data_IF_226452270099
#
_entry.id   IF_226452270099
#
_cell.length_a   1.000
_cell.length_b   1.000
_cell.length_c   1.000
_cell.angle_alpha   90.00
_cell.angle_beta   90.00
_cell.angle_gamma   90.00
#
_symmetry.space_group_name_H-M   'P 1'
#
loop_
_entity.id
_entity.type
_entity.pdbx_description
1 polymer ?
#
# COMPACT_ATOMS: atom_id res chain seq x y z
N UNK A 1 -2.41 -0.72 13.43
CA UNK A 1 -1.11 -0.19 12.38
C UNK A 1 -1.84 -1.09 11.02
N UNK A 2 -1.70 -0.66 9.83
CA UNK A 2 -1.52 -0.71 8.63
C UNK A 2 0.11 -1.44 8.29
N UNK A 3 0.16 -2.56 8.07
CA UNK A 3 1.27 -3.30 7.46
C UNK A 3 1.46 -3.83 5.79
N UNK A 4 1.69 -3.06 4.95
CA UNK A 4 1.46 -3.34 3.50
C UNK A 4 2.84 -4.10 3.26
N UNK A 5 2.36 -5.49 2.94
CA UNK A 5 3.60 -6.01 2.37
C UNK A 5 3.36 -6.12 0.65
N UNK A 6 4.69 -5.70 0.08
CA UNK A 6 4.46 -6.04 -1.39
C UNK A 6 5.44 -7.27 -1.94
N UNK A 7 5.03 -8.36 -2.08
CA UNK A 7 5.62 -9.77 -2.93
C UNK A 7 5.31 -9.79 -3.82
N UNK A 8 6.88 -10.47 -4.76
CA UNK A 8 7.08 -10.51 -6.28
C UNK A 8 6.65 -8.47 -6.87
N UNK A 9 7.16 -8.62 -8.37
CA UNK A 9 7.11 -7.56 -9.19
C UNK A 9 6.95 -7.95 -10.44
N UNK A 10 6.12 -7.84 -11.71
CA UNK A 10 6.40 -7.89 -13.22
C UNK A 10 8.17 -6.98 -13.32
N UNK A 11 8.20 -8.22 -14.62
CA UNK A 11 9.64 -7.44 -15.13
C UNK A 11 9.67 -6.69 -15.62
N UNK A 12 11.05 -5.55 -14.84
CA UNK A 12 11.29 -4.37 -15.79
C UNK A 12 10.70 -3.62 -15.22
N UNK A 13 9.96 -3.28 -13.92
CA UNK A 13 9.19 -2.39 -12.87
C UNK A 13 10.58 -2.33 -11.76
N UNK A 14 10.83 -0.84 -11.99
CA UNK A 14 12.21 -0.57 -11.17
C UNK A 14 11.96 0.12 -9.39
N UNK A 15 10.37 1.04 -9.43
CA UNK A 15 9.96 1.96 -8.96
C UNK A 15 8.52 1.71 -8.72
N UNK A 16 7.60 1.70 -7.65
CA UNK A 16 6.62 1.95 -7.45
C UNK A 16 6.12 2.58 -6.23
N UNK A 17 4.62 3.04 -6.36
CA UNK A 17 4.10 4.47 -5.87
C UNK A 17 2.95 3.38 -5.09
N UNK A 18 2.90 3.67 -3.67
CA UNK A 18 2.33 3.15 -3.07
C UNK A 18 0.88 4.08 -2.27
N UNK A 19 0.09 4.35 -2.37
CA UNK A 19 -0.31 5.58 -1.80
C UNK A 19 -1.89 5.06 -1.04
N UNK A 20 -1.65 5.66 -0.17
CA UNK A 20 -2.74 5.12 1.33
C UNK A 20 -3.83 5.96 1.53
N UNK A 21 -5.28 5.91 0.92
CA UNK A 21 -6.31 6.91 1.13
C UNK A 21 -7.40 6.54 2.56
N UNK A 22 -8.06 7.39 2.86
CA UNK A 22 -9.10 7.12 4.06
C UNK A 22 -10.29 7.25 3.69
N UNK A 23 -10.87 6.56 3.41
CA UNK A 23 -12.28 6.28 2.58
C UNK A 23 -13.62 7.08 3.12
N UNK A 24 -13.03 7.19 4.32
CA UNK A 24 -14.54 7.72 5.30
C UNK A 24 -14.72 9.11 4.89
N UNK A 25 -13.28 10.08 4.80
CA UNK A 25 -13.38 11.39 5.06
C UNK A 25 -12.87 12.13 3.87
N UNK A 26 -12.71 10.88 2.58
CA UNK A 26 -11.71 11.47 1.28
C UNK A 26 -10.42 11.73 1.60
N UNK A 27 -9.79 12.10 3.17
CA UNK A 27 -8.59 12.52 2.89
C UNK A 27 -7.34 11.75 2.56
N UNK A 28 -6.44 12.21 2.18
CA UNK A 28 -5.40 11.78 1.53
C UNK A 28 -4.15 11.34 2.83
N UNK A 29 -3.92 10.83 3.23
CA UNK A 29 -3.11 10.91 4.75
C UNK A 29 -1.68 10.62 4.48
N UNK A 30 -1.06 9.76 3.66
CA UNK A 30 0.12 9.29 2.86
C UNK A 30 0.18 9.33 1.36
N UNK A 31 1.58 9.20 1.07
CA UNK A 31 2.00 8.77 -0.31
C UNK A 31 3.50 8.30 0.69
N UNK A 32 3.86 6.51 0.22
CA UNK A 32 4.75 5.92 -0.11
C UNK A 32 5.61 5.80 -1.09
N UNK A 33 6.90 6.05 -1.32
CA UNK A 33 7.58 5.81 -2.52
C UNK A 33 8.43 4.74 -2.22
N UNK A 34 8.42 3.84 -3.07
CA UNK A 34 9.21 2.60 -2.68
C UNK A 34 10.62 2.23 -3.75
N UNK A 35 11.65 2.06 -3.41
CA UNK A 35 12.43 1.66 -4.52
C UNK A 35 13.58 0.35 -4.55
N UNK A 36 13.19 -0.38 -5.47
CA UNK A 36 13.67 -1.76 -5.82
C UNK A 36 15.02 -1.78 -4.64
N UNK A 37 14.74 -3.00 -3.40
CA UNK A 37 16.29 -3.29 -3.32
C UNK A 37 15.61 -5.22 -3.41
N UNK A 38 16.18 -5.65 -3.83
CA UNK A 38 15.91 -7.24 -4.24
C UNK A 38 16.14 -7.80 -2.62
N UNK A 39 15.30 -8.95 -2.03
CA UNK A 39 14.28 -9.31 -3.04
C UNK A 39 13.35 -8.14 -2.60
N UNK A 40 11.97 -8.22 -3.43
CA UNK A 40 10.92 -7.02 -3.58
C UNK A 40 10.02 -7.45 -2.15
N UNK A 41 10.21 -7.29 -0.62
CA UNK A 41 10.20 -6.95 0.58
C UNK A 41 9.58 -6.16 0.57
N UNK A 42 8.74 -5.13 0.28
CA UNK A 42 8.78 -4.02 0.74
C UNK A 42 7.21 -4.03 2.00
N UNK A 43 7.92 -3.71 3.62
CA UNK A 43 7.26 -3.18 4.43
C UNK A 43 6.49 -1.70 4.56
N UNK A 44 5.30 -1.36 4.02
CA UNK A 44 5.24 0.15 3.82
C UNK A 44 4.13 -0.21 5.23
N UNK A 45 4.50 0.31 6.31
CA UNK A 45 4.02 0.84 7.65
C UNK A 45 3.66 1.90 8.01
N UNK A 46 1.94 2.04 7.66
CA UNK A 46 1.29 3.15 8.52
C UNK A 46 1.09 3.55 9.94
N UNK A 47 2.18 3.69 10.27
CA UNK A 47 1.61 3.96 12.10
C UNK A 47 0.32 4.92 12.47
N UNK A 48 -0.70 4.80 13.31
CA UNK A 48 -1.54 5.42 13.42
C UNK A 48 -2.36 5.58 12.97
N UNK A 49 -3.20 4.91 11.82
CA UNK A 49 -4.22 5.12 11.35
C UNK A 49 -5.50 4.66 11.91
N UNK A 50 -6.12 5.95 11.40
CA UNK A 50 -7.84 5.89 11.99
C UNK A 50 -8.95 4.33 12.05
N UNK A 51 -9.55 3.66 12.70
CA UNK A 51 -10.43 2.78 12.16
C UNK A 51 -11.28 3.33 11.35
N UNK A 52 -12.00 3.02 10.27
CA UNK A 52 -12.38 3.36 8.92
C UNK A 52 -12.09 2.34 7.45
N UNK A 53 -12.73 2.98 6.63
CA UNK A 53 -12.31 2.28 5.17
C UNK A 53 -11.00 2.72 4.78
N UNK A 54 -9.81 1.70 4.45
CA UNK A 54 -9.12 2.40 3.44
C UNK A 54 -8.62 1.68 2.16
N UNK A 55 -8.07 2.56 1.06
CA UNK A 55 -7.84 1.77 -0.09
C UNK A 55 -6.14 2.20 0.03
N UNK A 56 -5.84 0.93 -0.13
CA UNK A 56 -4.54 1.05 -0.50
C UNK A 56 -4.17 1.14 -2.59
N UNK A 57 -3.57 1.72 -3.24
CA UNK A 57 -3.23 1.85 -4.73
C UNK A 57 -1.60 1.70 -4.88
N UNK A 58 -1.61 0.43 -5.60
CA UNK A 58 -0.26 0.60 -6.11
C UNK A 58 -0.10 0.79 -7.52
N UNK A 59 0.95 1.81 -8.13
CA UNK A 59 0.89 2.34 -9.43
C UNK A 59 2.49 2.27 -9.81
N UNK A 60 2.50 2.33 -10.76
CA UNK A 60 3.74 2.49 -11.80
C UNK A 60 3.91 3.87 -11.74
N UNK A 61 5.48 4.50 -11.67
CA UNK A 61 5.75 6.20 -11.58
C UNK A 61 4.98 7.10 -12.46
N UNK A 62 4.43 5.90 -13.98
CA UNK A 62 3.52 7.12 -14.84
C UNK A 62 2.31 7.07 -13.96
N UNK A 63 1.80 6.38 -13.44
CA UNK A 63 0.53 6.62 -12.90
C UNK A 63 -0.61 5.05 -13.32
N UNK A 64 -0.38 4.38 -13.78
CA UNK A 64 -0.61 2.75 -14.24
C UNK A 64 -0.82 2.36 -13.07
N UNK A 65 -2.08 2.19 -12.47
CA UNK A 65 -2.51 0.94 -11.32
C UNK A 65 -2.55 -0.11 -11.58
N UNK A 66 -1.56 -0.90 -10.97
CA UNK A 66 -1.45 -2.35 -11.12
C UNK A 66 -2.36 -3.05 -10.58
N UNK A 67 -2.56 -2.60 -8.96
CA UNK A 67 -3.42 -3.05 -7.60
C UNK A 67 -3.67 -1.65 -6.73
N UNK A 68 -5.05 -2.14 -6.58
CA UNK A 68 -5.86 -1.73 -5.52
C UNK A 68 -6.52 -2.47 -4.31
N UNK A 69 -6.34 -2.60 -3.29
CA UNK A 69 -6.50 -2.96 -2.06
C UNK A 69 -7.74 -2.10 -1.26
N UNK A 70 -8.93 -2.39 -1.21
CA UNK A 70 -9.43 -1.68 -0.17
C UNK A 70 -9.56 -2.87 1.53
N UNK A 71 -9.47 -2.08 2.72
CA UNK A 71 -9.33 -2.64 3.68
C UNK A 71 -10.14 -1.77 5.26
N UNK A 72 -10.80 -2.62 5.35
CA UNK A 72 -11.33 -2.36 7.11
C UNK A 72 -10.12 -2.16 7.94
N UNK A 73 -10.13 -1.25 8.13
CA UNK A 73 -9.38 -0.75 9.74
C UNK A 73 -10.20 -0.98 11.16
N UNK A 74 -9.96 -1.90 11.98
CA UNK A 74 -10.70 -1.59 13.33
C UNK A 74 -9.54 -1.04 14.57
N UNK A 75 -10.15 -0.42 15.57
CA UNK A 75 -9.72 -0.13 16.42
C UNK A 75 -8.59 -1.13 16.84
N UNK A 76 -7.42 -1.03 17.52
CA UNK A 76 -6.97 -1.99 17.76
C UNK A 76 -6.28 -3.41 17.86
N UNK A 77 -7.16 -2.89 16.06
CA UNK A 77 -5.86 -4.19 15.29
C UNK A 77 -4.87 -3.77 14.71
N UNK A 78 -4.22 -4.32 14.44
CA UNK A 78 -3.25 -4.37 13.54
C UNK A 78 -3.36 -4.80 12.25
N UNK A 79 -3.47 -4.78 11.04
CA UNK A 79 -4.45 -4.70 9.72
C UNK A 79 -3.12 -5.03 9.02
N UNK A 80 -2.67 -6.28 8.52
CA UNK A 80 -1.24 -6.25 7.88
C UNK A 80 -1.91 -7.09 6.25
N UNK A 81 -1.84 -6.01 5.21
CA UNK A 81 -1.82 -6.16 3.73
C UNK A 81 -0.87 -6.72 3.08
N UNK A 82 -1.14 -7.79 2.24
CA UNK A 82 -0.22 -8.24 1.27
C UNK A 82 -0.92 -8.34 -0.52
N UNK A 83 0.29 -7.57 -1.25
CA UNK A 83 -0.48 -7.23 -2.46
C UNK A 83 0.93 -8.50 -3.39
N UNK A 84 0.45 -9.32 -4.06
CA UNK A 84 1.31 -10.18 -4.69
C UNK A 84 1.18 -10.59 -5.92
N UNK A 85 2.34 -9.82 -6.83
CA UNK A 85 2.23 -10.18 -8.04
C UNK A 85 2.70 -11.26 -8.46
N UNK A 86 1.84 -12.46 -9.56
CA UNK A 86 2.64 -12.92 -10.15
C UNK A 86 3.92 -12.97 -10.91
#
# INVERSE_FOLDING_TARGET
AISCSIVGMPEGVERLRVRVEYLEEGEHLGEAKTRSIRPWNHLVNFQSLLPGRWKLEVSLRDGTVLRTLEQQVVAGQNTELSIEFP
#
